data_IF_535000000156
#
_entry.id   IF_535000000156
#
_cell.length_a   1.000
_cell.length_b   1.000
_cell.length_c   1.000
_cell.angle_alpha   90.00
_cell.angle_beta   90.00
_cell.angle_gamma   90.00
#
_symmetry.space_group_name_H-M   'P 1'
#
loop_
_entity.id
_entity.type
_entity.pdbx_description
1 polymer ?
#
# COMPACT_ATOMS: atom_id res chain seq x y z
N UNK A 1 11.30 4.38 -17.76
CA UNK A 1 10.06 4.08 -17.79
C UNK A 1 9.31 4.93 -18.32
N UNK A 2 9.57 6.45 -18.31
CA UNK A 2 8.70 7.28 -18.81
C UNK A 2 7.76 6.88 -19.96
N UNK A 3 8.04 6.43 -21.20
CA UNK A 3 7.59 6.60 -22.07
C UNK A 3 6.58 4.95 -22.35
N UNK A 4 6.88 4.01 -21.08
CA UNK A 4 5.42 3.36 -20.95
C UNK A 4 4.25 4.17 -20.06
N UNK A 5 4.61 4.49 -18.87
CA UNK A 5 3.88 5.28 -18.37
C UNK A 5 3.06 6.28 -19.55
N UNK A 6 3.51 7.28 -20.59
CA UNK A 6 3.22 7.96 -21.15
C UNK A 6 2.12 6.96 -22.48
N UNK A 7 2.83 5.83 -22.77
CA UNK A 7 2.13 4.77 -23.36
C UNK A 7 0.66 4.35 -22.65
N UNK A 8 0.86 4.04 -21.77
CA UNK A 8 -0.39 3.29 -20.73
C UNK A 8 -1.43 4.57 -20.40
N UNK A 9 -1.01 5.58 -20.40
CA UNK A 9 -2.18 7.33 -19.75
C UNK A 9 -2.52 7.61 -21.07
N UNK A 10 -1.94 7.59 -22.58
CA UNK A 10 -2.60 7.70 -24.01
C UNK A 10 -3.18 6.89 -24.75
N UNK A 11 -3.04 5.67 -24.20
CA UNK A 11 -3.49 4.18 -24.82
C UNK A 11 -4.76 3.53 -23.89
N UNK A 12 -4.18 3.37 -22.76
CA UNK A 12 -5.81 2.70 -22.24
C UNK A 12 -6.88 3.94 -22.38
N UNK A 13 -8.21 3.23 -22.81
CA UNK A 13 -9.12 4.00 -22.46
C UNK A 13 -10.30 4.07 -21.78
N UNK A 14 -9.73 3.31 -20.72
CA UNK A 14 -10.71 2.55 -19.30
C UNK A 14 -9.62 3.11 -18.51
N UNK A 15 -9.30 4.13 -17.20
CA UNK A 15 -8.53 4.37 -16.78
C UNK A 15 -7.22 4.40 -17.67
N UNK A 16 -6.12 5.28 -16.23
CA UNK A 16 -5.02 5.80 -16.52
C UNK A 16 -3.57 5.51 -15.74
N UNK A 17 -3.88 4.92 -14.38
CA UNK A 17 -3.66 4.46 -13.32
C UNK A 17 -2.44 3.73 -14.16
N UNK A 18 -1.14 4.08 -13.59
CA UNK A 18 0.12 3.50 -14.13
C UNK A 18 0.55 2.97 -12.30
N UNK A 19 0.59 1.72 -11.83
CA UNK A 19 1.60 1.05 -10.56
C UNK A 19 3.04 0.48 -11.20
N UNK A 20 3.53 0.98 -10.51
CA UNK A 20 4.93 -0.15 -10.61
C UNK A 20 5.19 -0.54 -9.40
N UNK A 21 5.19 -2.27 -9.75
CA UNK A 21 6.25 -2.98 -8.63
C UNK A 21 7.36 -2.81 -8.53
N UNK A 22 8.19 -2.56 -7.76
CA UNK A 22 9.25 -1.91 -7.47
C UNK A 22 9.58 -3.31 -6.21
N UNK A 23 9.15 -3.39 -5.48
CA UNK A 23 9.14 -4.65 -4.27
C UNK A 23 9.98 -3.86 -3.40
N UNK A 24 11.03 -2.76 -3.36
CA UNK A 24 11.70 -2.24 -2.97
C UNK A 24 11.65 -0.35 -2.87
N UNK A 25 12.54 0.13 -2.15
CA UNK A 25 12.39 1.50 -2.71
C UNK A 25 13.33 1.50 -4.09
N UNK A 26 13.28 2.86 -4.24
CA UNK A 26 13.04 3.15 -5.57
C UNK A 26 14.29 5.01 -5.72
N UNK A 27 14.67 5.21 -6.67
CA UNK A 27 15.02 6.70 -6.99
C UNK A 27 13.55 7.71 -7.06
N UNK A 28 14.43 8.78 -6.32
CA UNK A 28 12.88 10.09 -5.86
C UNK A 28 12.30 9.91 -7.93
N UNK A 29 13.62 10.17 -8.70
CA UNK A 29 12.76 9.92 -10.42
C UNK A 29 11.38 9.63 -10.85
N UNK A 30 11.03 7.85 -9.91
CA UNK A 30 10.04 7.47 -10.79
C UNK A 30 9.13 7.61 -9.62
N UNK A 31 9.01 8.39 -8.60
CA UNK A 31 7.54 9.33 -8.26
C UNK A 31 6.82 10.27 -8.92
N UNK A 32 7.46 11.04 -10.10
CA UNK A 32 6.70 11.56 -10.94
C UNK A 32 6.61 10.71 -12.48
N UNK A 33 6.38 9.81 -12.25
CA UNK A 33 5.83 8.77 -13.18
C UNK A 33 5.12 8.13 -13.41
N UNK A 34 5.08 7.32 -12.30
CA UNK A 34 4.05 6.71 -11.51
C UNK A 34 2.90 7.22 -10.82
N UNK A 35 1.61 6.51 -10.67
CA UNK A 35 0.23 6.90 -9.76
C UNK A 35 0.69 6.38 -8.57
N UNK A 36 1.11 5.16 -8.66
CA UNK A 36 1.51 4.39 -7.35
C UNK A 36 2.47 3.50 -7.80
N UNK A 37 3.40 3.27 -6.28
CA UNK A 37 4.66 2.33 -6.18
C UNK A 37 4.87 1.07 -5.32
N UNK A 38 4.69 0.29 -5.69
CA UNK A 38 4.99 -0.62 -4.42
C UNK A 38 6.57 -1.26 -4.11
N UNK A 39 6.74 -0.61 -2.61
CA UNK A 39 7.69 -0.10 -2.38
C UNK A 39 8.44 -0.64 -1.08
N UNK A 40 7.68 -2.21 -0.77
CA UNK A 40 7.67 -3.29 -0.72
C UNK A 40 6.72 -4.39 -1.00
N UNK A 41 7.57 -5.92 -1.24
CA UNK A 41 6.97 -6.73 -1.71
C UNK A 41 7.58 -8.06 -1.04
N UNK A 42 7.65 -8.21 0.19
CA UNK A 42 8.20 -8.97 1.25
C UNK A 42 7.76 -9.50 2.35
N UNK A 43 7.82 -10.77 3.41
CA UNK A 43 7.44 -10.99 4.37
C UNK A 43 7.16 -10.15 5.49
N UNK A 44 6.31 -10.74 6.28
CA UNK A 44 6.55 -10.22 7.60
C UNK A 44 7.49 -9.54 8.50
N UNK A 45 8.18 -10.64 8.51
CA UNK A 45 9.53 -10.54 9.45
C UNK A 45 10.51 -9.63 8.26
N UNK A 46 10.78 -9.57 7.81
CA UNK A 46 11.13 -7.94 6.52
C UNK A 46 10.70 -6.53 7.01
N UNK A 47 9.38 -6.68 6.83
CA UNK A 47 8.38 -5.64 7.09
C UNK A 47 8.80 -4.60 8.89
N UNK A 48 8.71 -5.93 9.83
CA UNK A 48 9.51 -5.44 11.05
C UNK A 48 10.60 -4.94 10.82
N UNK A 49 11.04 -5.33 10.54
CA UNK A 49 12.76 -4.71 10.13
C UNK A 49 12.99 -3.15 9.41
N UNK A 50 12.06 -3.09 8.78
CA UNK A 50 12.21 -2.12 7.36
C UNK A 50 12.16 -0.78 8.03
N UNK A 51 13.08 0.03 7.55
CA UNK A 51 13.00 1.30 7.73
C UNK A 51 11.71 2.06 7.00
N UNK A 52 10.93 2.05 7.47
CA UNK A 52 9.01 2.49 6.40
C UNK A 52 9.51 3.69 5.96
N UNK A 53 10.36 5.02 6.79
CA UNK A 53 10.09 6.29 5.92
C UNK A 53 11.12 6.40 4.89
N UNK A 54 12.55 5.62 4.93
CA UNK A 54 13.11 5.44 3.27
C UNK A 54 12.49 5.00 2.66
N UNK A 55 11.47 3.87 2.19
CA UNK A 55 10.40 3.36 1.52
C UNK A 55 9.86 4.48 0.88
N UNK A 56 9.13 5.61 1.06
CA UNK A 56 8.19 6.65 1.10
C UNK A 56 8.62 7.85 0.80
N UNK A 57 9.87 7.87 0.89
CA UNK A 57 10.88 9.24 0.84
C UNK A 57 10.26 10.44 1.83
N UNK A 58 10.57 9.45 3.06
CA UNK A 58 10.28 10.51 4.38
C UNK A 58 9.15 11.05 4.55
N UNK A 59 7.89 9.88 3.96
CA UNK A 59 6.84 10.34 4.26
C UNK A 59 6.20 11.05 2.96
N UNK A 60 7.06 11.44 2.37
CA UNK A 60 7.12 12.64 1.01
C UNK A 60 5.86 11.65 -0.37
N UNK A 61 5.85 10.52 -0.38
CA UNK A 61 5.17 9.79 -1.53
C UNK A 61 4.40 8.87 -0.58
N UNK A 62 4.16 8.99 0.72
CA UNK A 62 3.23 8.22 1.44
C UNK A 62 1.70 7.87 0.47
N UNK A 63 1.15 8.80 0.17
CA UNK A 63 0.07 8.57 -1.12
C UNK A 63 0.03 8.17 -2.13
N UNK A 64 1.24 7.57 -2.59
CA UNK A 64 1.52 7.12 -3.83
C UNK A 64 2.80 5.64 -3.60
N UNK A 65 2.12 5.27 -2.55
CA UNK A 65 3.58 3.90 -2.00
C UNK A 65 1.97 2.88 -1.25
N UNK A 66 2.39 1.92 -1.98
CA UNK A 66 1.65 0.52 -1.80
C UNK A 66 2.82 -0.62 -1.22
N UNK A 67 1.95 -1.65 -0.48
CA UNK A 67 2.68 -2.41 0.05
C UNK A 67 2.16 -4.24 -0.21
N UNK A 68 3.03 -4.98 -0.29
CA UNK A 68 2.78 -6.40 -0.10
C UNK A 68 3.33 -7.15 0.26
N UNK A 69 2.63 -7.89 1.34
CA UNK A 69 2.77 -8.35 2.59
C UNK A 69 2.55 -10.07 2.43
N UNK A 70 3.75 -11.26 2.07
CA UNK A 70 3.39 -12.15 1.77
C UNK A 70 4.02 -13.02 2.72
N UNK A 71 3.63 -14.62 3.19
CA UNK A 71 4.41 -15.16 3.82
C UNK A 71 4.19 -14.82 5.45
N UNK A 72 2.81 -14.14 5.83
CA UNK A 72 2.54 -13.22 6.62
C UNK A 72 1.74 -14.53 7.64
N UNK A 73 2.45 -14.22 9.22
CA UNK A 73 2.32 -15.65 9.81
C UNK A 73 1.33 -15.38 11.33
N UNK A 74 1.67 -13.79 11.42
CA UNK A 74 0.74 -13.44 12.39
C UNK A 74 -0.70 -13.56 12.82
N UNK A 75 -0.96 -13.49 13.97
CA UNK A 75 -2.91 -13.67 13.97
C UNK A 75 -3.85 -12.54 13.82
N UNK A 76 -4.93 -12.58 14.38
CA UNK A 76 -5.88 -11.41 13.62
C UNK A 76 -5.79 -10.03 14.10
N UNK A 77 -5.30 -10.29 15.41
CA UNK A 77 -4.89 -8.72 16.01
C UNK A 77 -3.90 -8.07 15.43
N UNK A 78 -2.31 -8.57 15.16
CA UNK A 78 -1.82 -7.55 14.50
C UNK A 78 -1.60 -7.55 12.96
N UNK A 79 -2.43 -8.18 12.75
CA UNK A 79 -3.02 -7.96 11.42
C UNK A 79 -3.89 -6.64 10.97
N UNK A 80 -4.69 -6.60 12.19
CA UNK A 80 -5.59 -5.01 12.92
C UNK A 80 -4.29 -3.56 13.06
N UNK A 81 -3.49 -4.52 13.57
CA UNK A 81 -2.60 -3.22 14.09
C UNK A 81 -2.04 -3.11 13.22
N UNK A 82 -0.94 -3.88 11.85
CA UNK A 82 -0.68 -3.11 10.48
C UNK A 82 -1.72 -2.71 9.97
N UNK A 83 -2.44 -3.58 9.31
CA UNK A 83 -3.52 -2.49 8.02
C UNK A 83 -3.73 -1.19 8.93
N UNK A 84 -4.07 -0.45 10.04
CA UNK A 84 -4.44 0.33 10.73
C UNK A 84 -2.84 1.43 10.74
N UNK A 85 -1.99 0.95 10.82
CA UNK A 85 -0.65 1.60 10.97
C UNK A 85 -0.39 1.84 9.25
N UNK A 86 0.19 1.03 8.79
CA UNK A 86 -0.12 1.58 6.82
C UNK A 86 -1.20 2.45 6.24
N UNK A 87 -2.21 1.79 6.39
CA UNK A 87 -3.28 2.55 5.59
C UNK A 87 -4.09 3.79 6.95
N UNK A 88 -3.64 3.99 7.67
CA UNK A 88 -4.64 4.84 8.39
C UNK A 88 -3.77 6.08 8.59
N UNK A 89 -4.79 7.42 7.98
CA UNK A 89 -4.38 8.72 7.74
C UNK A 89 -3.86 9.43 8.45
N UNK A 90 -3.86 8.95 9.68
CA UNK A 90 -3.14 9.60 10.94
C UNK A 90 -1.87 8.69 11.25
N UNK A 91 -1.18 7.72 10.11
CA UNK A 91 -0.25 6.97 10.85
C UNK A 91 0.69 7.10 9.31
N UNK A 92 0.81 6.04 8.81
CA UNK A 92 1.78 5.73 7.31
C UNK A 92 0.78 6.38 6.43
N UNK A 93 -0.38 6.23 6.63
CA UNK A 93 -1.39 6.98 5.31
C UNK A 93 -0.93 6.32 3.83
N UNK A 94 -0.25 5.05 3.76
CA UNK A 94 -0.02 4.59 2.38
C UNK A 94 -1.43 4.73 1.43
N UNK A 95 -1.38 4.51 0.11
CA UNK A 95 -2.07 4.24 -0.77
C UNK A 95 -2.99 2.72 -1.19
N UNK A 96 -2.12 1.72 -0.62
CA UNK A 96 -2.61 0.40 -0.60
C UNK A 96 -1.72 -0.15 -0.03
N UNK A 97 -2.03 -1.68 0.50
CA UNK A 97 -1.59 -3.13 1.05
C UNK A 97 -2.31 -4.08 0.81
N UNK A 98 -2.00 -5.31 0.42
CA UNK A 98 -2.03 -6.54 0.21
C UNK A 98 -1.43 -7.52 1.67
N UNK A 99 -2.04 -8.34 1.99
CA UNK A 99 -1.84 -9.26 2.74
C UNK A 99 -2.30 -10.39 2.66
N UNK A 100 -1.26 -11.70 2.72
CA UNK A 100 -1.39 -12.97 2.28
C UNK A 100 -0.26 -13.75 3.18
N UNK A 101 -1.13 -14.85 3.78
CA UNK A 101 -0.30 -15.84 4.38
C UNK A 101 0.19 -17.32 3.22
N UNK A 102 0.07 -17.21 1.97
CA UNK A 102 0.66 -17.43 0.88
C UNK A 102 2.15 -16.52 0.20
N UNK A 103 2.91 -17.38 -0.06
CA UNK A 103 4.16 -17.08 -1.31
C UNK A 103 4.00 -17.61 -2.21
N UNK A 104 2.47 -17.32 -2.89
CA UNK A 104 2.22 -17.54 -4.34
C UNK A 104 0.89 -16.66 -4.64
N UNK A 105 0.59 -15.78 -5.28
CA UNK A 105 -0.61 -14.90 -5.70
C UNK A 105 -1.69 -15.49 -6.36
N UNK A 106 -1.85 -16.92 -6.96
CA UNK A 106 -3.16 -17.41 -7.31
C UNK A 106 -4.40 -17.74 -7.11
N UNK A 107 -4.57 -17.53 -5.72
CA UNK A 107 -5.65 -17.91 -4.68
C UNK A 107 -5.19 -17.42 -3.37
N UNK A 108 -6.79 -17.25 -2.99
CA UNK A 108 -6.82 -16.12 -1.82
C UNK A 108 -6.00 -16.65 -0.68
N UNK A 109 -5.55 -15.97 0.32
CA UNK A 109 -5.15 -16.04 1.64
C UNK A 109 -6.29 -16.99 2.52
N UNK A 110 -6.28 -17.74 3.99
CA UNK A 110 -6.57 -18.45 4.56
C UNK A 110 -7.79 -17.36 5.25
N UNK A 111 -7.31 -16.30 5.63
CA UNK A 111 -7.38 -15.05 6.05
C UNK A 111 -8.57 -13.79 5.43
N UNK A 112 -8.50 -13.84 3.95
CA UNK A 112 -8.78 -13.11 3.46
C UNK A 112 -10.21 -12.36 3.53
N UNK A 113 -11.00 -12.71 4.18
CA UNK A 113 -12.70 -12.08 4.90
C UNK A 113 -12.26 -11.54 5.78
N UNK A 114 -11.52 -11.63 6.89
CA UNK A 114 -10.62 -10.87 7.76
C UNK A 114 -9.72 -9.15 7.34
N UNK A 115 -9.01 -10.18 6.44
CA UNK A 115 -7.99 -8.58 6.11
C UNK A 115 -8.89 -7.89 5.21
N UNK A 116 -9.82 -8.12 4.29
CA UNK A 116 -10.70 -6.99 4.05
C UNK A 116 -11.40 -6.35 4.71
N UNK A 117 -11.82 -7.16 5.96
CA UNK A 117 -12.89 -6.48 7.22
C UNK A 117 -12.10 -5.65 8.07
N UNK A 118 -10.64 -5.33 8.34
CA UNK A 118 -9.93 -4.56 8.56
C UNK A 118 -9.94 -3.40 7.29
N UNK A 119 -9.46 -3.34 6.21
CA UNK A 119 -9.07 -2.54 5.34
C UNK A 119 -10.62 -1.68 5.15
N UNK A 120 -11.78 -2.18 5.75
CA UNK A 120 -13.11 -1.29 5.57
C UNK A 120 -13.35 -0.57 6.70
N UNK A 121 -13.12 -0.96 7.89
CA UNK A 121 -12.93 -0.46 9.01
C UNK A 121 -11.75 0.80 9.04
N UNK A 122 -10.59 0.60 8.48
CA UNK A 122 -9.62 1.80 8.24
C UNK A 122 -10.38 2.93 7.46
N UNK A 123 -10.97 2.49 6.35
CA UNK A 123 -11.54 3.29 5.50
C UNK A 123 -12.45 4.13 5.69
N UNK A 124 -13.51 3.49 6.68
CA UNK A 124 -14.27 4.33 7.71
C UNK A 124 -13.82 5.21 8.50
N UNK A 125 -13.00 4.85 9.42
CA UNK A 125 -12.04 6.00 10.21
C UNK A 125 -11.26 7.00 9.55
N UNK A 126 -10.74 6.71 8.39
CA UNK A 126 -10.02 7.86 7.41
C UNK A 126 -11.15 8.57 6.72
N UNK A 127 -11.91 8.19 6.45
CA UNK A 127 -13.39 9.29 6.35
C UNK A 127 -13.96 10.08 7.06
N UNK A 128 -14.05 9.35 8.59
CA UNK A 128 -14.40 10.28 9.74
C UNK A 128 -13.25 11.08 9.98
N UNK A 129 -12.06 10.81 9.84
CA UNK A 129 -10.80 12.06 9.84
C UNK A 129 -10.85 13.01 9.19
N UNK A 130 -10.99 12.86 7.95
CA UNK A 130 -11.88 13.83 6.91
C UNK A 130 -12.60 14.98 7.17
N UNK A 131 -14.04 14.61 7.67
CA UNK A 131 -14.80 14.86 7.71
C UNK A 131 -15.11 15.75 9.16
N UNK A 132 -13.95 15.15 10.00
CA UNK A 132 -13.89 16.32 11.42
C UNK A 132 -12.99 17.55 10.57
N UNK A 133 -11.71 16.91 9.76
CA UNK A 133 -10.73 18.50 9.22
C UNK A 133 -11.61 19.12 8.52
N UNK A 134 -12.74 18.95 7.43
CA UNK A 134 -13.15 20.25 7.13
C UNK A 134 -14.36 20.48 7.73
N UNK A 135 -14.60 20.55 8.97
CA UNK A 135 -15.34 20.71 9.87
C UNK A 135 -14.51 22.00 10.74
N UNK A 136 -13.21 22.32 10.75
CA UNK A 136 -12.95 23.13 11.31
C UNK A 136 -12.22 24.00 10.70
#
# INVERSE_FOLDING_TARGET
MSDATSFAKTTLTRGSTVLFNAGQAVDATFWGIADYINVLEDTEAAYDSADIGALDGEGEYHAQSTMILYDYTDGPAVLERDVGTILGVQRDAMAGLYVTDLGVFDRFPTNFTGFVGEVARVVEANMAAASAAAAK
#
